data_IF_951156584956
#
_entry.id   IF_951156584956
#
_cell.length_a   1.000
_cell.length_b   1.000
_cell.length_c   1.000
_cell.angle_alpha   90.00
_cell.angle_beta   90.00
_cell.angle_gamma   90.00
#
_symmetry.space_group_name_H-M   'P 1'
#
loop_
_entity.id
_entity.type
_entity.pdbx_description
1 polymer ?
#
# COMPACT_ATOMS: atom_id res chain seq x y z
N UNK A 1 80.54 40.97 -27.05
CA UNK A 1 79.65 39.83 -27.89
C UNK A 1 78.70 38.88 -26.98
N UNK A 2 77.91 39.00 -27.12
CA UNK A 2 76.38 38.46 -26.62
C UNK A 2 77.07 36.76 -25.60
N UNK A 3 76.06 36.95 -24.75
CA UNK A 3 76.11 35.62 -23.41
C UNK A 3 74.68 34.55 -23.99
N UNK A 4 74.70 34.17 -23.30
CA UNK A 4 75.36 32.17 -23.15
C UNK A 4 74.15 30.71 -23.87
N UNK A 5 73.98 29.92 -23.25
CA UNK A 5 72.88 29.02 -22.69
C UNK A 5 73.28 27.77 -22.63
N UNK A 6 73.34 26.93 -20.98
CA UNK A 6 73.48 26.11 -20.94
C UNK A 6 71.67 25.17 -20.67
N UNK A 7 71.91 24.48 -21.46
CA UNK A 7 70.17 24.00 -21.45
C UNK A 7 70.28 22.88 -20.33
N UNK A 8 69.99 23.52 -19.39
CA UNK A 8 69.13 22.17 -18.57
C UNK A 8 68.46 20.88 -19.20
N UNK A 9 68.47 19.53 -18.82
CA UNK A 9 67.36 18.36 -18.89
C UNK A 9 66.86 18.87 -17.67
N UNK A 10 65.17 19.49 -17.55
CA UNK A 10 64.26 19.01 -17.23
C UNK A 10 62.87 18.03 -17.53
N UNK A 11 63.33 16.72 -17.35
CA UNK A 11 62.04 15.86 -17.45
C UNK A 11 61.46 16.06 -16.13
N UNK A 12 60.10 16.56 -16.58
CA UNK A 12 58.90 16.52 -15.92
C UNK A 12 57.61 15.22 -16.26
N UNK A 13 57.97 14.61 -15.01
CA UNK A 13 57.19 13.78 -14.85
C UNK A 13 55.53 14.11 -14.42
N UNK A 14 55.25 14.30 -15.69
CA UNK A 14 53.62 14.55 -15.15
C UNK A 14 52.79 12.74 -14.46
N UNK A 15 52.98 12.61 -13.70
CA UNK A 15 52.26 11.59 -12.94
C UNK A 15 50.45 11.30 -13.23
N UNK A 16 50.23 10.75 -14.19
CA UNK A 16 48.98 10.51 -14.63
C UNK A 16 47.94 10.38 -12.97
N UNK A 17 47.43 11.17 -13.07
CA UNK A 17 46.29 10.75 -11.87
C UNK A 17 45.26 9.34 -12.80
N UNK A 18 45.66 8.81 -12.33
CA UNK A 18 44.91 7.28 -12.34
C UNK A 18 44.14 7.64 -11.17
N UNK A 19 43.33 8.11 -11.16
CA UNK A 19 41.91 7.81 -10.35
C UNK A 19 41.53 6.23 -10.29
N UNK A 20 42.10 5.69 -9.32
CA UNK A 20 41.48 3.88 -9.12
C UNK A 20 40.55 4.42 -8.78
N UNK A 21 39.20 4.12 -10.16
CA UNK A 21 37.65 4.13 -10.16
C UNK A 21 37.72 2.30 -9.21
N UNK A 22 38.15 2.07 -7.96
CA UNK A 22 37.16 0.37 -6.67
C UNK A 22 35.92 0.59 -7.28
N UNK A 23 35.77 -0.30 -8.59
CA UNK A 23 34.62 -1.11 -8.72
C UNK A 23 34.24 -0.53 -7.17
N UNK A 24 32.90 0.04 -6.85
CA UNK A 24 32.24 -0.36 -5.67
C UNK A 24 31.60 -1.49 -5.71
N UNK A 25 31.74 -2.04 -4.78
CA UNK A 25 30.74 -3.88 -4.48
C UNK A 25 29.27 -3.61 -3.98
N UNK A 26 28.92 -3.92 -5.06
CA UNK A 26 27.19 -3.69 -4.45
C UNK A 26 26.98 -5.24 -3.43
N UNK A 27 25.49 -5.15 -3.47
CA UNK A 27 24.83 -6.19 -3.02
C UNK A 27 23.40 -5.77 -2.97
N UNK A 28 22.79 -6.69 -3.03
CA UNK A 28 21.03 -6.97 -3.20
C UNK A 28 20.33 -6.90 -2.35
N UNK A 29 19.64 -5.69 -1.52
CA UNK A 29 18.41 -5.56 -0.78
C UNK A 29 17.10 -5.70 -0.91
N UNK A 30 16.31 -6.50 -0.24
CA UNK A 30 15.14 -6.60 -0.33
C UNK A 30 14.36 -5.22 -0.35
N UNK A 31 13.13 -4.71 -0.85
CA UNK A 31 12.25 -3.55 -0.18
C UNK A 31 11.12 -4.38 0.10
N UNK A 32 11.01 -2.84 1.40
CA UNK A 32 9.77 -2.88 1.89
C UNK A 32 9.44 -1.50 1.73
N UNK A 33 7.83 -1.18 2.20
CA UNK A 33 7.47 0.31 3.33
C UNK A 33 6.55 0.11 3.97
N UNK A 34 6.69 1.46 4.44
CA UNK A 34 4.91 1.97 5.07
C UNK A 34 4.62 3.16 5.52
N UNK A 35 3.11 3.14 5.10
CA UNK A 35 3.00 4.21 4.84
C UNK A 35 2.44 5.27 6.21
N UNK A 36 2.95 5.69 7.16
CA UNK A 36 2.94 6.74 7.95
C UNK A 36 1.86 8.07 7.79
N UNK A 37 2.42 8.24 6.60
CA UNK A 37 1.46 9.50 6.54
C UNK A 37 -0.13 8.98 6.21
N UNK A 38 -0.71 7.93 6.27
CA UNK A 38 -2.15 7.63 5.92
C UNK A 38 -3.28 7.75 4.45
N UNK A 39 -2.13 8.51 3.58
CA UNK A 39 -2.65 8.94 2.35
C UNK A 39 -2.64 7.80 1.28
N UNK A 40 -1.90 6.41 1.56
CA UNK A 40 -2.33 5.56 0.79
C UNK A 40 -1.07 5.21 -0.50
N UNK A 41 -0.42 4.46 -0.75
CA UNK A 41 0.62 4.12 -2.02
C UNK A 41 0.19 3.65 -2.70
N UNK A 42 -0.26 4.16 -4.34
CA UNK A 42 -0.90 3.25 -5.25
C UNK A 42 0.33 2.07 -5.90
N UNK A 43 2.09 2.73 -5.65
CA UNK A 43 2.55 2.11 -6.18
C UNK A 43 4.01 2.89 -5.96
N UNK A 44 5.22 2.35 -5.93
CA UNK A 44 6.57 2.89 -5.46
C UNK A 44 7.78 1.74 -5.89
N UNK A 45 8.51 3.10 -6.27
CA UNK A 45 10.09 1.88 -6.76
C UNK A 45 11.34 3.11 -5.97
N UNK A 46 12.43 2.65 -5.48
CA UNK A 46 13.63 2.77 -4.99
C UNK A 46 14.53 2.51 -6.62
N UNK A 47 15.28 3.79 -6.50
CA UNK A 47 16.08 4.38 -7.95
C UNK A 47 17.09 5.05 -7.69
N UNK A 48 18.18 4.47 -8.15
CA UNK A 48 19.79 5.08 -7.90
C UNK A 48 19.65 6.36 -8.80
N UNK A 49 20.03 7.13 -8.22
CA UNK A 49 19.69 8.90 -9.10
C UNK A 49 20.43 8.70 -10.03
N UNK A 50 22.00 8.07 -9.99
CA UNK A 50 22.97 8.27 -11.10
C UNK A 50 23.39 6.84 -11.12
N UNK A 51 22.23 5.63 -11.33
CA UNK A 51 22.32 4.75 -12.63
C UNK A 51 20.66 4.46 -12.39
N UNK A 52 19.84 4.73 -13.28
CA UNK A 52 18.24 4.70 -13.35
C UNK A 52 18.08 3.26 -13.66
N UNK A 53 19.19 2.48 -14.24
CA UNK A 53 18.77 0.77 -14.40
C UNK A 53 19.01 0.10 -13.28
N UNK A 54 19.43 0.86 -12.21
CA UNK A 54 19.17 0.18 -10.60
C UNK A 54 18.12 0.64 -9.96
N UNK A 55 17.15 -0.24 -9.97
CA UNK A 55 15.63 -0.12 -9.43
C UNK A 55 15.17 -1.11 -9.15
N UNK A 56 14.26 -0.69 -7.98
CA UNK A 56 13.49 -1.84 -7.33
C UNK A 56 12.16 -1.20 -6.84
N UNK A 57 10.98 -1.85 -7.44
CA UNK A 57 9.62 -2.13 -7.12
C UNK A 57 8.98 -2.43 -5.89
N UNK A 58 8.24 -1.81 -5.44
CA UNK A 58 7.18 -2.46 -4.12
C UNK A 58 5.69 -2.57 -4.64
N UNK A 59 5.25 -3.14 -3.22
CA UNK A 59 3.68 -2.93 -3.53
C UNK A 59 2.82 -1.80 -3.32
N UNK A 60 2.06 -1.85 -3.59
CA UNK A 60 0.99 -0.65 -3.03
C UNK A 60 0.70 -1.08 -1.55
N UNK A 61 0.37 0.07 -1.44
CA UNK A 61 0.05 0.38 0.34
C UNK A 61 -1.13 0.46 1.05
N UNK A 62 -1.91 0.53 1.18
CA UNK A 62 -3.36 0.62 2.02
C UNK A 62 -2.69 2.02 2.96
N UNK A 63 -3.74 3.28 3.24
CA UNK A 63 -3.57 3.73 4.43
C UNK A 63 -3.09 3.37 5.32
N UNK A 64 -2.25 3.75 6.56
CA UNK A 64 -1.78 3.77 7.39
C UNK A 64 -1.29 1.66 7.48
N UNK A 65 -0.75 1.28 6.51
CA UNK A 65 -0.17 -0.31 6.43
C UNK A 65 1.23 -0.07 5.87
N UNK A 66 1.86 -1.56 6.09
CA UNK A 66 2.63 -1.53 5.71
C UNK A 66 3.20 -2.54 4.59
N UNK A 67 3.59 -2.62 3.74
CA UNK A 67 3.84 -3.86 2.90
C UNK A 67 4.57 -5.21 2.76
N UNK A 68 4.55 -6.20 1.88
CA UNK A 68 5.22 -7.28 1.74
C UNK A 68 6.88 -6.66 1.10
N UNK A 69 7.63 -7.36 1.09
CA UNK A 69 9.23 -7.89 0.87
C UNK A 69 9.02 -7.83 -0.39
N UNK A 70 9.61 -7.31 -1.17
CA UNK A 70 9.96 -7.60 -2.79
C UNK A 70 11.42 -7.24 -3.12
N UNK A 71 11.89 -7.71 -4.61
CA UNK A 71 13.15 -7.96 -4.64
C UNK A 71 13.23 -6.89 -5.74
N UNK A 72 14.81 -6.30 -6.25
CA UNK A 72 15.68 -5.74 -5.41
C UNK A 72 15.82 -4.46 -5.47
N UNK A 73 16.43 -4.11 -5.20
CA UNK A 73 17.72 -2.79 -5.11
C UNK A 73 19.17 -2.98 -4.97
N UNK A 74 19.97 -2.69 -5.25
CA UNK A 74 21.64 -2.34 -5.38
C UNK A 74 22.08 -1.45 -4.45
N UNK A 75 23.06 -1.60 -4.04
CA UNK A 75 23.19 -0.36 -2.68
C UNK A 75 25.18 -1.35 -2.62
N UNK A 76 25.63 -0.16 -2.14
CA UNK A 76 26.98 -0.69 -2.01
C UNK A 76 26.97 -1.06 -0.86
N UNK A 77 27.75 -2.28 -0.58
CA UNK A 77 28.23 -2.87 0.56
C UNK A 77 28.51 -2.28 1.74
N UNK A 78 29.43 -0.96 1.71
CA UNK A 78 30.15 -0.01 2.64
C UNK A 78 29.23 1.47 2.24
N UNK A 79 28.85 1.43 3.73
CA UNK A 79 28.29 2.92 3.72
C UNK A 79 29.42 4.51 3.55
N UNK A 80 28.97 5.30 3.03
CA UNK A 80 30.09 6.20 2.72
C UNK A 80 28.76 7.42 2.61
N UNK A 81 29.61 8.87 2.88
CA UNK A 81 28.58 9.69 2.55
C UNK A 81 27.74 10.37 1.47
N UNK A 82 27.07 10.70 1.35
CA UNK A 82 26.46 11.37 0.05
C UNK A 82 25.70 10.33 -0.71
N UNK A 83 25.25 8.61 -0.12
CA UNK A 83 24.29 8.34 -0.53
C UNK A 83 23.00 8.39 -0.39
N UNK A 84 22.66 8.17 -1.90
CA UNK A 84 20.77 8.79 -2.38
C UNK A 84 20.35 8.15 -3.21
N UNK A 85 19.09 7.63 -2.66
CA UNK A 85 18.26 7.32 -3.34
C UNK A 85 17.15 8.10 -3.90
N UNK A 86 16.35 7.81 -5.26
CA UNK A 86 15.34 8.59 -5.47
C UNK A 86 13.99 7.50 -5.27
N UNK A 87 12.95 8.20 -4.76
CA UNK A 87 11.49 6.99 -4.49
C UNK A 87 10.52 7.74 -5.17
N UNK A 88 10.15 7.24 -6.07
CA UNK A 88 9.41 7.27 -7.57
C UNK A 88 8.38 6.84 -6.64
N UNK A 89 7.26 7.32 -6.62
CA UNK A 89 5.90 7.17 -5.83
C UNK A 89 4.85 7.55 -6.77
N UNK A 90 3.95 7.00 -7.04
CA UNK A 90 2.42 7.18 -7.43
C UNK A 90 1.57 6.70 -5.78
N UNK A 91 0.83 8.12 -5.97
CA UNK A 91 -0.36 8.14 -5.22
C UNK A 91 -1.67 7.06 -5.38
N UNK A 92 -2.77 6.70 -4.64
CA UNK A 92 -4.05 5.56 -5.69
C UNK A 92 -4.78 7.12 -6.42
N UNK A 93 -5.51 6.46 -7.83
CA UNK A 93 -6.51 7.45 -7.96
C UNK A 93 -7.76 7.92 -7.42
N UNK A 94 -8.13 8.79 -7.35
CA UNK A 94 -9.64 9.86 -7.23
C UNK A 94 -10.47 8.79 -7.96
N UNK A 95 -11.03 8.83 -7.22
CA UNK A 95 -13.04 8.40 -7.45
C UNK A 95 -12.99 7.00 -6.77
N UNK A 96 -14.51 7.18 -6.63
CA UNK A 96 -14.96 5.58 -6.11
C UNK A 96 -15.48 4.25 -7.55
N UNK A 97 -15.40 4.69 -8.78
CA UNK A 97 -15.84 4.00 -9.65
C UNK A 97 -14.77 4.00 -10.60
N UNK A 98 -14.91 2.91 -11.37
CA UNK A 98 -14.19 2.53 -12.26
C UNK A 98 -13.46 3.51 -13.41
N UNK A 99 -14.85 4.90 -14.02
CA UNK A 99 -14.82 5.78 -14.95
C UNK A 99 -14.07 6.87 -14.23
N UNK A 100 -14.07 7.24 -13.05
CA UNK A 100 -13.60 8.39 -12.15
C UNK A 100 -12.17 7.84 -12.08
N UNK A 101 -11.85 7.08 -11.84
CA UNK A 101 -10.70 6.66 -11.49
C UNK A 101 -9.99 6.68 -12.77
N UNK A 102 -10.40 6.27 -14.41
CA UNK A 102 -10.24 6.26 -15.56
C UNK A 102 -9.08 7.90 -16.04
N UNK A 103 -10.75 8.98 -15.43
CA UNK A 103 -10.58 10.07 -15.90
C UNK A 103 -9.43 10.79 -14.94
N UNK A 104 -8.96 10.06 -13.58
CA UNK A 104 -8.22 10.40 -12.37
C UNK A 104 -6.65 10.24 -12.92
N UNK A 105 -6.63 9.05 -13.68
CA UNK A 105 -5.16 8.03 -14.48
C UNK A 105 -5.29 9.32 -15.52
N UNK A 106 -6.10 9.33 -16.35
CA UNK A 106 -5.69 10.65 -18.12
C UNK A 106 -5.20 11.60 -17.35
N UNK A 107 -6.15 12.61 -16.35
CA UNK A 107 -6.19 13.75 -15.84
C UNK A 107 -4.43 13.99 -15.67
N UNK A 108 -4.39 13.25 -14.55
CA UNK A 108 -2.48 12.94 -13.56
C UNK A 108 -1.65 12.89 -14.77
N UNK A 109 -1.75 11.70 -16.24
CA UNK A 109 -0.86 11.59 -16.99
C UNK A 109 -0.80 13.08 -18.02
N UNK A 110 -1.92 13.30 -18.03
CA UNK A 110 -1.69 14.95 -19.33
C UNK A 110 -0.85 16.28 -18.23
N UNK A 111 -1.21 15.96 -17.11
CA UNK A 111 -0.60 16.92 -16.36
C UNK A 111 1.13 16.79 -15.72
N UNK A 112 1.40 15.35 -16.09
CA UNK A 112 2.80 14.71 -15.42
C UNK A 112 2.89 14.58 -14.19
N UNK A 113 2.01 14.50 -13.84
CA UNK A 113 1.51 14.38 -11.75
C UNK A 113 1.17 13.07 -11.46
N UNK A 114 1.68 12.08 -12.09
CA UNK A 114 1.25 10.45 -12.29
C UNK A 114 2.59 10.28 -10.55
N UNK A 115 3.35 10.48 -11.19
CA UNK A 115 4.74 10.13 -9.95
C UNK A 115 5.27 11.47 -9.17
N UNK A 116 5.55 11.29 -8.52
CA UNK A 116 6.37 12.39 -7.60
C UNK A 116 7.33 11.56 -7.35
N UNK A 117 8.64 12.15 -7.52
CA UNK A 117 10.20 11.68 -6.72
C UNK A 117 10.56 12.42 -5.93
N UNK A 118 10.99 11.84 -4.93
CA UNK A 118 11.57 12.16 -3.36
C UNK A 118 13.10 11.86 -3.82
N UNK A 119 13.85 12.48 -3.47
CA UNK A 119 15.37 12.09 -3.01
C UNK A 119 15.57 12.38 -1.87
N UNK A 120 15.86 11.30 -1.05
CA UNK A 120 16.15 10.86 0.21
C UNK A 120 17.59 10.05 0.20
N UNK A 121 18.74 11.15 1.34
CA UNK A 121 19.73 10.49 2.12
C UNK A 121 19.54 9.04 2.24
N UNK A 122 20.31 8.13 2.19
CA UNK A 122 20.62 6.77 3.11
C UNK A 122 21.71 7.25 3.94
N UNK A 123 20.29 7.11 5.32
CA UNK A 123 21.56 6.81 7.00
C UNK A 123 22.61 5.60 6.91
N UNK A 124 23.40 6.00 7.56
CA UNK A 124 24.44 4.98 7.91
C UNK A 124 23.74 3.63 8.24
N UNK A 125 24.17 2.68 7.34
CA UNK A 125 23.92 1.41 8.05
C UNK A 125 25.06 0.38 8.17
N UNK A 126 24.42 -0.56 9.00
CA UNK A 126 25.86 -1.72 9.19
C UNK A 126 26.26 -2.50 8.05
N UNK A 127 27.57 -2.09 7.95
CA UNK A 127 28.24 -2.88 7.37
C UNK A 127 28.65 -4.20 7.14
N UNK A 128 28.81 -5.28 6.57
CA UNK A 128 28.04 -4.89 4.95
C UNK A 128 26.81 -4.83 4.93
N UNK A 129 26.37 -4.14 4.19
CA UNK A 129 24.51 -3.79 3.64
C UNK A 129 23.69 -4.97 3.51
N UNK A 130 22.44 -5.38 4.40
CA UNK A 130 22.41 -6.49 4.47
C UNK A 130 20.64 -6.50 4.38
N UNK A 131 19.98 -7.41 4.56
CA UNK A 131 18.72 -7.54 4.49
C UNK A 131 17.92 -6.24 3.77
N UNK A 132 16.81 -5.38 4.74
CA UNK A 132 15.84 -4.71 3.53
C UNK A 132 15.89 -3.19 3.58
N UNK A 133 15.65 -2.75 2.55
CA UNK A 133 15.56 -1.05 2.39
C UNK A 133 14.59 -0.98 2.68
N UNK A 134 14.28 -0.28 3.54
CA UNK A 134 12.69 0.18 4.21
C UNK A 134 12.24 2.04 3.90
N UNK A 135 11.31 2.00 2.55
CA UNK A 135 11.02 3.64 2.53
C UNK A 135 9.69 4.01 3.52
N UNK A 136 9.99 4.64 4.79
CA UNK A 136 9.01 4.82 5.06
C UNK A 136 8.34 6.31 5.00
N UNK A 137 6.90 6.36 3.78
CA UNK A 137 6.50 7.54 3.79
C UNK A 137 6.02 8.46 5.04
N UNK A 138 6.05 9.80 5.01
CA UNK A 138 6.00 10.33 5.73
C UNK A 138 5.02 11.57 5.44
N UNK A 139 4.27 12.33 6.74
CA UNK A 139 3.46 13.23 5.88
C UNK A 139 4.29 14.42 5.09
N UNK A 140 3.17 15.51 4.58
CA UNK A 140 3.72 16.27 3.76
C UNK A 140 4.28 15.57 2.41
N UNK A 141 3.92 14.48 2.12
CA UNK A 141 4.53 13.86 1.28
C UNK A 141 6.29 13.63 0.69
N UNK A 142 6.60 13.33 2.01
CA UNK A 142 8.30 13.12 2.63
C UNK A 142 8.54 11.73 2.40
N UNK A 143 9.46 11.12 2.40
CA UNK A 143 9.78 9.90 2.53
C UNK A 143 11.25 10.11 3.35
N UNK A 144 11.35 8.46 4.27
CA UNK A 144 13.08 8.21 4.68
C UNK A 144 13.48 7.23 4.19
N UNK A 145 14.08 6.53 4.26
CA UNK A 145 15.09 5.27 3.54
C UNK A 145 15.77 4.51 4.83
N UNK A 146 15.60 3.07 5.06
CA UNK A 146 16.84 2.37 6.10
C UNK A 146 16.74 1.36 5.77
N UNK A 147 18.28 1.01 5.86
CA UNK A 147 18.51 -0.38 5.48
C UNK A 147 18.56 -1.06 6.62
N UNK A 148 17.98 -1.79 7.03
CA UNK A 148 18.06 -2.95 8.21
C UNK A 148 17.63 -4.23 7.98
N UNK A 149 17.94 -5.38 8.75
CA UNK A 149 17.61 -6.91 8.82
C UNK A 149 16.42 -6.96 9.77
N UNK A 150 15.87 -5.40 10.64
CA UNK A 150 15.33 -5.57 11.10
C UNK A 150 13.98 -4.65 11.02
N UNK A 151 12.46 -5.57 11.58
CA UNK A 151 11.18 -4.84 11.11
C UNK A 151 11.05 -3.13 11.65
N UNK A 152 10.10 -2.04 11.30
CA UNK A 152 10.49 -1.17 12.26
C UNK A 152 9.94 -0.88 13.55
N UNK A 153 8.74 -2.10 13.98
CA UNK A 153 8.60 -2.55 15.59
C UNK A 153 10.00 -3.31 16.24
N UNK A 154 11.11 -3.67 15.74
CA UNK A 154 11.81 -4.41 16.81
C UNK A 154 12.67 -2.92 17.48
N UNK A 155 13.02 -3.46 18.65
CA UNK A 155 13.69 -2.49 19.27
C UNK A 155 15.21 -1.99 18.19
N UNK A 156 16.25 -2.53 17.93
CA UNK A 156 17.19 -2.50 17.03
C UNK A 156 17.07 -2.20 15.45
N UNK A 157 15.58 -1.23 15.38
CA UNK A 157 15.41 -1.12 13.83
C UNK A 157 16.37 0.14 14.72
N UNK A 158 16.84 0.66 13.35
CA UNK A 158 17.61 2.07 13.81
C UNK A 158 17.10 3.27 12.66
N UNK A 159 15.83 3.12 11.90
CA UNK A 159 15.40 4.32 11.89
C UNK A 159 14.49 5.12 12.75
N UNK A 160 14.35 6.37 12.73
CA UNK A 160 13.96 7.32 13.95
C UNK A 160 12.38 7.13 14.03
N UNK A 161 11.68 6.76 13.06
CA UNK A 161 10.37 6.11 13.22
C UNK A 161 10.22 4.74 13.52
N UNK A 162 9.74 4.16 14.61
CA UNK A 162 9.73 2.70 15.30
C UNK A 162 8.15 2.55 15.42
N UNK A 163 7.86 1.29 15.15
CA UNK A 163 6.95 0.65 15.07
C UNK A 163 5.37 0.42 14.02
N UNK A 164 5.22 -0.02 14.03
CA UNK A 164 4.03 -0.19 12.60
C UNK A 164 3.16 0.97 12.55
N UNK A 165 2.88 2.11 11.56
CA UNK A 165 1.71 2.98 11.10
C UNK A 165 0.74 2.57 12.06
N UNK A 166 0.33 3.90 13.00
CA UNK A 166 -1.10 4.00 13.42
C UNK A 166 -2.16 4.65 13.12
N UNK A 167 -3.64 4.20 12.24
CA UNK A 167 -4.09 4.93 12.01
C UNK A 167 -4.91 5.90 13.20
N UNK A 168 -4.67 7.62 12.31
CA UNK A 168 -5.37 8.85 12.81
C UNK A 168 -6.78 8.21 13.45
N UNK A 169 -7.68 8.97 14.51
CA UNK A 169 -9.05 9.02 14.78
C UNK A 169 -9.51 9.37 13.78
N UNK A 170 -9.21 10.46 13.15
CA UNK A 170 -9.96 10.45 11.67
C UNK A 170 -9.96 9.47 10.80
N UNK A 171 -9.02 9.07 10.19
CA UNK A 171 -9.42 8.07 8.87
C UNK A 171 -9.54 6.56 10.15
N UNK A 172 -9.91 6.41 10.95
CA UNK A 172 -10.57 5.40 11.93
C UNK A 172 -12.12 5.69 11.72
N UNK A 173 -12.46 7.31 12.05
CA UNK A 173 -13.86 7.40 11.81
C UNK A 173 -14.09 7.43 10.40
N UNK A 174 -13.27 7.28 9.88
CA UNK A 174 -13.89 7.69 8.52
C UNK A 174 -14.21 6.02 7.85
N UNK A 175 -13.38 4.97 8.57
CA UNK A 175 -13.52 3.70 8.31
C UNK A 175 -14.89 3.45 8.99
N UNK A 176 -15.24 3.45 9.87
CA UNK A 176 -16.61 2.98 10.90
C UNK A 176 -17.96 3.93 10.01
N UNK A 177 -17.66 4.90 9.41
CA UNK A 177 -18.88 5.82 9.63
C UNK A 177 -19.47 5.14 7.82
N UNK A 178 -18.31 4.78 7.15
CA UNK A 178 -18.52 4.45 5.67
C UNK A 178 -19.48 2.87 5.69
N UNK A 179 -19.02 1.58 6.88
CA UNK A 179 -19.12 0.52 7.32
C UNK A 179 -20.81 0.87 7.33
N UNK A 180 -20.38 1.36 8.46
CA UNK A 180 -21.98 2.21 9.16
C UNK A 180 -22.83 1.84 7.98
N UNK A 181 -22.60 3.16 6.66
CA UNK A 181 -23.68 3.53 5.42
C UNK A 181 -23.98 2.02 4.81
N UNK A 182 -23.22 1.23 4.68
CA UNK A 182 -22.86 -0.26 4.20
C UNK A 182 -24.10 -0.70 4.90
N UNK A 183 -23.97 -1.30 5.70
CA UNK A 183 -24.24 -1.83 7.05
C UNK A 183 -26.19 -1.02 6.84
N UNK A 184 -25.88 -0.38 7.04
CA UNK A 184 -27.66 1.10 7.37
C UNK A 184 -28.66 0.66 6.40
N UNK A 185 -27.82 0.53 4.81
CA UNK A 185 -28.65 0.09 3.56
C UNK A 185 -28.53 -0.99 3.74
N UNK A 186 -27.88 -1.99 4.41
CA UNK A 186 -28.28 -3.39 3.56
C UNK A 186 -29.26 -3.31 4.99
N UNK A 187 -29.29 -3.16 6.30
CA UNK A 187 -30.40 -3.33 7.13
C UNK A 187 -31.70 -3.20 6.18
N UNK A 188 -32.40 -2.23 6.23
CA UNK A 188 -33.28 -1.21 5.54
C UNK A 188 -33.80 -2.43 4.33
N UNK A 189 -32.92 -2.26 3.69
CA UNK A 189 -33.01 -3.37 2.25
C UNK A 189 -33.64 -4.72 2.91
N UNK A 190 -33.54 -5.53 4.16
CA UNK A 190 -33.42 -6.56 4.24
C UNK A 190 -34.85 -6.35 5.36
N UNK A 191 -34.91 -5.18 6.20
CA UNK A 191 -36.37 -5.09 6.78
C UNK A 191 -37.31 -4.85 5.79
N UNK A 192 -37.41 -4.31 4.37
CA UNK A 192 -38.08 -4.24 3.51
C UNK A 192 -38.53 -5.90 2.87
N UNK A 193 -37.40 -6.36 2.40
CA UNK A 193 -37.32 -7.87 2.39
C UNK A 193 -38.26 -8.87 3.03
N UNK A 194 -37.93 -8.55 4.69
CA UNK A 194 -39.03 -9.34 5.62
C UNK A 194 -40.53 -8.83 5.73
N UNK A 195 -40.78 -7.49 5.40
CA UNK A 195 -41.87 -7.08 5.19
C UNK A 195 -42.47 -6.91 4.19
N UNK A 196 -41.97 -7.50 2.83
CA UNK A 196 -42.86 -7.70 2.05
C UNK A 196 -42.89 -9.12 1.57
N UNK A 197 -42.22 -10.02 2.53
CA UNK A 197 -42.09 -11.83 2.60
C UNK A 197 -43.66 -11.61 3.56
N UNK A 198 -43.59 -11.22 4.35
CA UNK A 198 -45.17 -11.51 5.69
C UNK A 198 -46.51 -10.80 4.73
N UNK A 199 -46.01 -9.86 4.28
CA UNK A 199 -47.57 -9.18 2.88
C UNK A 199 -47.78 -10.37 2.03
N UNK A 200 -46.81 -10.47 1.41
CA UNK A 200 -47.08 -11.35 -0.22
C UNK A 200 -45.91 -11.89 -0.33
N UNK A 201 -46.08 -13.17 0.39
CA UNK A 201 -45.12 -14.22 0.48
C UNK A 201 -44.47 -15.17 -0.99
N UNK A 202 -45.71 -14.65 -1.62
CA UNK A 202 -45.55 -15.78 -2.92
C UNK A 202 -44.32 -15.36 -4.31
N UNK A 203 -44.01 -13.72 -3.95
CA UNK A 203 -43.23 -13.43 -4.84
C UNK A 203 -41.91 -13.23 -4.42
N UNK A 204 -41.60 -13.36 -2.86
CA UNK A 204 -40.63 -13.21 -2.44
C UNK A 204 -40.07 -14.83 -2.14
N UNK A 205 -41.04 -15.77 -2.00
CA UNK A 205 -39.95 -17.22 -2.31
C UNK A 205 -39.80 -17.24 -4.11
N UNK A 206 -40.30 -17.17 -4.77
CA UNK A 206 -39.82 -17.36 -6.08
C UNK A 206 -37.99 -16.67 -6.34
N UNK A 207 -38.40 -15.35 -5.48
CA UNK A 207 -37.33 -14.31 -5.66
C UNK A 207 -36.53 -14.63 -5.10
N UNK A 208 -36.27 -14.94 -3.56
CA UNK A 208 -35.21 -15.62 -3.23
C UNK A 208 -34.74 -17.41 -3.08
N UNK A 209 -35.46 -18.24 -3.60
CA UNK A 209 -35.60 -19.23 -4.36
C UNK A 209 -34.16 -19.33 -5.61
N UNK A 210 -34.33 -18.26 -6.39
CA UNK A 210 -32.99 -18.22 -7.12
C UNK A 210 -32.08 -17.42 -6.75
N UNK A 211 -32.39 -16.80 -5.21
CA UNK A 211 -30.85 -16.13 -4.68
C UNK A 211 -30.29 -17.50 -4.11
N UNK A 212 -30.99 -18.56 -3.07
CA UNK A 212 -30.74 -19.79 -2.41
C UNK A 212 -29.60 -20.50 -3.69
N UNK A 213 -30.62 -21.07 -5.17
CA UNK A 213 -29.83 -21.86 -5.90
C UNK A 213 -28.81 -21.88 -5.92
N UNK A 214 -28.67 -20.19 -6.15
CA UNK A 214 -27.35 -19.77 -7.24
C UNK A 214 -26.01 -19.68 -5.90
N UNK A 215 -26.72 -19.03 -4.66
CA UNK A 215 -25.42 -18.72 -3.99
C UNK A 215 -25.33 -19.56 -2.35
N UNK A 216 -26.11 -20.86 -2.25
CA UNK A 216 -26.65 -20.93 -0.94
C UNK A 216 -27.55 -22.69 -1.39
N UNK A 217 -26.75 -22.99 -2.49
CA UNK A 217 -27.67 -24.32 -3.07
C UNK A 217 -28.05 -25.42 -1.82
N UNK A 218 -26.59 -25.58 -0.82
CA UNK A 218 -26.55 -26.61 0.38
C UNK A 218 -27.89 -26.45 1.48
N UNK A 219 -28.69 -25.21 1.73
CA UNK A 219 -29.59 -24.62 2.14
C UNK A 219 -31.06 -24.74 1.35
N UNK A 220 -31.21 -25.45 0.39
CA UNK A 220 -32.15 -26.02 -0.11
C UNK A 220 -32.17 -27.33 -0.92
N UNK A 221 -31.15 -27.97 -0.81
CA UNK A 221 -31.02 -29.10 -0.83
C UNK A 221 -32.27 -30.07 -0.57
N UNK A 222 -32.96 -31.02 -1.57
CA UNK A 222 -34.07 -31.92 -1.25
C UNK A 222 -34.95 -31.14 -1.09
N UNK A 223 -35.45 -29.72 -1.27
CA UNK A 223 -36.51 -29.09 -1.53
C UNK A 223 -36.90 -29.23 -2.81
N UNK A 224 -38.20 -28.98 -2.75
CA UNK A 224 -38.77 -29.47 -4.07
C UNK A 224 -39.01 -28.01 -4.94
N UNK A 225 -38.42 -26.98 -4.39
CA UNK A 225 -38.79 -25.19 -5.55
C UNK A 225 -39.51 -24.51 -4.36
N UNK A 226 -39.79 -23.57 -4.20
CA UNK A 226 -40.09 -22.00 -3.93
C UNK A 226 -41.11 -22.46 -3.29
N UNK A 227 -42.06 -23.18 -3.44
CA UNK A 227 -43.08 -23.49 -3.14
C UNK A 227 -43.18 -24.65 -1.64
N UNK A 228 -41.99 -25.60 -1.39
CA UNK A 228 -42.03 -26.00 -0.79
C UNK A 228 -42.19 -25.50 0.80
N UNK A 229 -43.05 -26.26 1.56
CA UNK A 229 -43.33 -26.23 2.96
C UNK A 229 -42.42 -25.62 3.84
N UNK A 230 -41.01 -26.40 3.40
CA UNK A 230 -39.63 -26.16 4.74
C UNK A 230 -39.17 -24.61 4.13
N UNK A 231 -39.35 -24.26 2.85
CA UNK A 231 -38.73 -23.10 2.04
C UNK A 231 -38.93 -21.98 2.81
N UNK A 232 -40.43 -21.79 3.33
CA UNK A 232 -40.81 -20.84 3.95
C UNK A 232 -40.16 -20.51 5.34
N UNK A 233 -40.19 -21.23 6.40
CA UNK A 233 -39.58 -20.99 7.44
C UNK A 233 -37.87 -20.70 7.64
N UNK A 234 -37.66 -21.19 6.40
CA UNK A 234 -36.01 -20.99 6.27
C UNK A 234 -35.87 -19.74 5.67
N UNK A 235 -37.02 -18.84 4.98
CA UNK A 235 -36.51 -17.79 4.17
C UNK A 235 -36.86 -16.73 5.60
N UNK A 236 -37.95 -17.13 6.28
CA UNK A 236 -38.42 -16.23 7.86
C UNK A 236 -36.99 -15.94 8.30
N UNK A 237 -36.66 -17.62 8.72
CA UNK A 237 -35.65 -17.69 9.69
C UNK A 237 -34.04 -16.77 8.91
N UNK A 238 -34.02 -16.78 7.75
CA UNK A 238 -32.77 -16.11 7.58
C UNK A 238 -32.96 -14.57 7.23
N UNK A 239 -34.31 -13.89 6.76
CA UNK A 239 -34.31 -12.74 6.52
C UNK A 239 -34.17 -11.46 8.31
N UNK A 240 -34.43 -13.19 9.07
CA UNK A 240 -34.84 -12.20 10.48
C UNK A 240 -33.03 -12.37 10.96
N UNK A 241 -32.35 -13.29 10.96
CA UNK A 241 -31.25 -12.94 11.37
C UNK A 241 -30.24 -12.10 10.47
N UNK A 242 -30.60 -11.95 9.08
CA UNK A 242 -29.55 -11.00 8.76
C UNK A 242 -29.70 -9.65 9.52
N UNK A 243 -31.29 -9.11 9.67
CA UNK A 243 -31.43 -8.46 10.34
C UNK A 243 -30.77 -7.93 11.69
N UNK A 244 -31.18 -9.20 12.65
CA UNK A 244 -30.58 -9.06 13.88
C UNK A 244 -29.06 -9.10 13.62
N UNK A 245 -28.51 -9.16 12.68
CA UNK A 245 -26.74 -9.64 12.55
C UNK A 245 -26.35 -8.14 12.17
N UNK A 246 -27.01 -7.56 11.64
CA UNK A 246 -26.92 -6.21 11.27
C UNK A 246 -27.22 -5.12 12.72
N UNK A 247 -27.97 -5.35 12.97
CA UNK A 247 -28.49 -4.37 14.11
C UNK A 247 -27.45 -4.37 14.97
N UNK A 248 -26.91 -5.80 15.16
CA UNK A 248 -25.96 -5.80 16.15
C UNK A 248 -24.31 -5.14 15.94
N UNK A 249 -24.35 -5.08 14.05
CA UNK A 249 -22.72 -4.48 14.15
C UNK A 249 -22.80 -3.45 14.55
N UNK A 250 -24.26 -2.54 13.87
CA UNK A 250 -24.43 -1.16 14.01
C UNK A 250 -23.99 -0.85 15.12
N UNK A 251 -24.69 -1.50 15.92
CA UNK A 251 -24.61 -1.20 17.80
C UNK A 251 -23.01 -1.12 17.97
N UNK A 252 -22.38 -2.31 18.06
CA UNK A 252 -20.81 -2.05 18.21
C UNK A 252 -19.93 -1.55 17.23
N UNK A 253 -20.47 -1.39 16.51
CA UNK A 253 -19.71 -0.27 15.32
C UNK A 253 -19.85 1.27 15.76
N UNK A 254 -20.95 1.74 16.58
CA UNK A 254 -21.16 3.05 17.08
C UNK A 254 -20.57 3.09 18.30
N UNK A 255 -20.62 2.24 19.26
CA UNK A 255 -19.74 1.82 20.72
C UNK A 255 -18.33 2.14 20.25
N UNK A 256 -17.73 1.51 19.39
CA UNK A 256 -15.97 1.20 18.73
C UNK A 256 -15.70 2.73 18.03
N UNK A 257 -16.53 3.29 17.78
CA UNK A 257 -16.17 4.57 17.26
C UNK A 257 -16.04 5.43 17.98
N UNK A 258 -13.76 5.82 17.56
CA UNK A 258 -13.14 6.94 18.23
C UNK A 258 -14.02 8.17 17.97
#
# INVERSE_FOLDING_TARGET
MRYPVQLFLSAVMLTGLAGCSQEEELTSLNISAADYAGQGIGGYSVVDPNDPKNRGGGESLAPYSAGGITCCYQIPKQWHEGLQVDVVVSYPLEGDTTDERSESLARRQAEGTLHQTIRVDVPEYQTPAKGTLWVQFMPDEKANVVVSNFDPPHEDFPGEVKGWPVPSDEYRRKLVDRELADIESRLERNQKNLAEFKDSPGKSLERFWGVFTRTRSERVEGLSGPQDPKFKPLLEEYLTNFIKHDQRRIELLREARP
#
